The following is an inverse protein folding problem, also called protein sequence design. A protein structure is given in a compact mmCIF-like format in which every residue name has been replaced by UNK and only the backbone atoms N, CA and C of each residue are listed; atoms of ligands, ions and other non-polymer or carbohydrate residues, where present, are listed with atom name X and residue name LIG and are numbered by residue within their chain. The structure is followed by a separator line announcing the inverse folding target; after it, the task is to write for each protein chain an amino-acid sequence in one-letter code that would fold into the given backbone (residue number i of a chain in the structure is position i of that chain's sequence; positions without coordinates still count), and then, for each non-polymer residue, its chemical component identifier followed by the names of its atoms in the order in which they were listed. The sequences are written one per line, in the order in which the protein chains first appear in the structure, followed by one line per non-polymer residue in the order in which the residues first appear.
data_IF_151237143600
#
_entry.id   IF_151237143600
#
_cell.length_a   1.000
_cell.length_b   1.000
_cell.length_c   1.000
_cell.angle_alpha   90.00
_cell.angle_beta   90.00
_cell.angle_gamma   90.00
#
_symmetry.space_group_name_H-M   'P 1'
#
loop_
_entity.id
_entity.type
_entity.pdbx_description
1 polymer ?
#
# COMPACT_ATOMS: atom_id res chain seq x y z
N UNK A 1 6.65 -18.82 -15.74
CA UNK A 1 6.66 -17.26 -15.43
C UNK A 1 6.43 -16.85 -13.71
N UNK A 2 5.74 -16.99 -13.12
CA UNK A 2 5.26 -16.93 -11.62
C UNK A 2 6.01 -17.96 -11.32
N UNK A 3 6.26 -19.37 -11.46
CA UNK A 3 7.30 -20.51 -10.50
C UNK A 3 8.46 -20.25 -10.77
N UNK A 4 9.09 -18.92 -11.37
CA UNK A 4 10.32 -18.89 -11.18
C UNK A 4 10.69 -17.85 -10.53
N UNK A 5 10.02 -17.01 -9.64
CA UNK A 5 9.99 -15.81 -8.51
C UNK A 5 10.94 -16.44 -7.30
N UNK A 6 11.68 -15.55 -7.20
CA UNK A 6 12.50 -15.85 -5.92
C UNK A 6 11.79 -15.06 -5.01
N UNK A 7 11.17 -15.39 -4.07
CA UNK A 7 10.83 -15.32 -2.97
C UNK A 7 11.59 -13.96 -1.79
N UNK A 8 12.61 -14.60 -1.48
CA UNK A 8 13.73 -13.78 -0.75
C UNK A 8 13.71 -11.96 -1.81
N UNK A 9 13.73 -12.67 -2.67
CA UNK A 9 13.92 -10.88 -3.45
C UNK A 9 12.52 -10.32 -3.66
N UNK A 10 11.06 -10.59 -2.69
CA UNK A 10 10.48 -9.83 -3.21
C UNK A 10 9.80 -9.12 -1.68
N UNK A 11 9.45 -7.83 -1.73
CA UNK A 11 9.02 -7.29 -0.80
C UNK A 11 7.78 -6.90 -0.57
N UNK A 12 6.70 -7.68 -0.25
CA UNK A 12 5.00 -7.14 -0.11
C UNK A 12 5.08 -6.08 0.75
N UNK A 13 4.16 -5.48 -0.16
CA UNK A 13 3.98 -3.79 0.68
C UNK A 13 2.25 -3.77 0.86
N UNK A 14 2.16 -3.07 1.63
CA UNK A 14 0.55 -1.69 1.57
C UNK A 14 0.57 -1.15 2.81
N UNK A 15 -0.12 -0.07 2.18
CA UNK A 15 -0.65 1.47 2.74
C UNK A 15 -1.45 1.92 3.26
N UNK A 16 -1.90 2.81 4.14
CA UNK A 16 -2.93 2.85 4.61
C UNK A 16 -2.52 4.79 4.34
N UNK A 17 -3.67 5.74 4.01
CA UNK A 17 -3.33 7.05 3.80
C UNK A 17 -4.73 7.61 4.07
N UNK A 18 -4.46 8.97 4.56
CA UNK A 18 -5.84 9.96 4.83
C UNK A 18 -5.48 10.92 4.27
N UNK A 19 -6.98 11.80 4.04
CA UNK A 19 -7.28 12.92 3.95
C UNK A 19 -5.66 14.08 4.40
N UNK A 20 -5.18 14.52 3.84
CA UNK A 20 -3.93 15.34 4.40
C UNK A 20 -4.39 16.42 5.51
N UNK A 21 -5.37 16.97 5.67
CA UNK A 21 -6.25 17.87 7.05
C UNK A 21 -7.58 17.27 6.61
N UNK A 22 -8.27 16.59 7.95
CA UNK A 22 -9.42 16.02 8.35
C UNK A 22 -10.27 16.66 7.69
N UNK A 23 -10.90 17.87 7.08
CA UNK A 23 -12.39 18.55 6.64
C UNK A 23 -11.55 19.24 6.24
N UNK A 24 -12.44 19.73 4.66
CA UNK A 24 -12.57 20.20 3.40
C UNK A 24 -12.55 21.85 4.17
N UNK A 25 -13.42 22.06 5.19
CA UNK A 25 -13.63 23.53 5.80
C UNK A 25 -11.98 24.05 6.01
N UNK A 26 -11.15 22.86 6.25
CA UNK A 26 -9.40 23.41 6.97
C UNK A 26 -8.43 23.81 5.97
N UNK A 27 -9.10 23.61 4.60
CA UNK A 27 -8.41 24.15 3.37
C UNK A 27 -8.40 25.11 2.82
N UNK A 28 -7.29 26.09 2.61
CA UNK A 28 -7.51 27.50 2.43
C UNK A 28 -8.28 27.48 1.14
N UNK A 29 -8.70 28.87 0.54
CA UNK A 29 -9.32 28.90 -0.78
C UNK A 29 -7.99 28.50 -1.93
N UNK A 30 -6.62 28.84 -1.87
CA UNK A 30 -6.36 28.42 -2.99
C UNK A 30 -6.43 26.84 -3.18
N UNK A 31 -6.16 25.92 -2.36
CA UNK A 31 -6.70 24.02 -2.04
C UNK A 31 -7.61 23.80 -2.35
N UNK A 32 -8.98 24.70 -2.25
CA UNK A 32 -10.05 24.70 -2.08
C UNK A 32 -10.49 24.80 -3.95
N UNK A 33 -9.68 25.82 -4.67
CA UNK A 33 -9.61 25.31 -5.51
C UNK A 33 -9.22 24.92 -6.76
N UNK A 34 -8.00 24.45 -6.02
CA UNK A 34 -7.32 22.98 -7.22
C UNK A 34 -8.21 21.95 -6.62
N UNK A 35 -8.64 21.53 -5.22
CA UNK A 35 -9.12 20.58 -5.66
C UNK A 35 -10.77 20.26 -6.07
N UNK A 36 -11.38 21.74 -6.22
CA UNK A 36 -12.60 21.44 -7.35
C UNK A 36 -11.82 21.53 -8.69
N UNK A 37 -11.01 22.10 -9.27
CA UNK A 37 -10.67 21.80 -10.41
C UNK A 37 -10.06 20.42 -10.88
N UNK A 38 -9.02 19.24 -9.86
CA UNK A 38 -9.06 18.44 -10.08
C UNK A 38 -9.97 17.25 -10.19
N UNK A 39 -10.74 17.49 -9.18
CA UNK A 39 -11.83 16.28 -9.09
C UNK A 39 -13.42 16.43 -9.82
N UNK A 40 -13.52 17.68 -10.52
CA UNK A 40 -14.65 18.39 -11.29
C UNK A 40 -15.45 17.02 -12.16
N UNK A 41 -14.49 16.17 -12.87
CA UNK A 41 -14.29 15.18 -13.95
C UNK A 41 -15.32 14.01 -13.19
N UNK A 42 -14.64 14.03 -12.23
CA UNK A 42 -14.38 12.76 -10.97
C UNK A 42 -15.78 12.53 -10.27
N UNK A 43 -16.43 13.32 -9.78
CA UNK A 43 -17.69 14.06 -8.97
C UNK A 43 -18.41 14.12 -9.53
N UNK A 44 -18.90 14.51 -10.62
CA UNK A 44 -20.46 14.55 -11.37
C UNK A 44 -21.22 16.02 -10.63
N UNK A 45 -22.22 15.62 -10.15
CA UNK A 45 -23.26 16.39 -9.56
C UNK A 45 -22.89 16.81 -7.78
N UNK A 46 -21.59 15.87 -7.13
CA UNK A 46 -21.48 16.09 -5.86
C UNK A 46 -20.61 17.38 -5.86
N UNK A 47 -21.38 18.03 -4.52
CA UNK A 47 -20.37 19.00 -4.10
C UNK A 47 -18.84 18.65 -3.62
N UNK A 48 -17.60 19.64 -3.69
CA UNK A 48 -16.51 19.49 -3.60
C UNK A 48 -16.14 19.25 -1.95
N UNK A 49 -16.89 19.77 -1.08
CA UNK A 49 -16.89 19.61 0.54
C UNK A 49 -17.52 18.32 0.33
N UNK A 50 -18.52 17.80 0.10
CA UNK A 50 -19.37 16.34 0.46
C UNK A 50 -18.37 15.16 -0.57
N UNK A 51 -17.63 15.34 -1.38
CA UNK A 51 -16.76 14.40 -2.34
C UNK A 51 -15.07 14.23 -1.26
N UNK A 52 -14.66 15.58 -0.58
CA UNK A 52 -13.44 15.47 -0.42
C UNK A 52 -13.32 14.40 0.80
N UNK A 53 -14.10 13.93 1.70
CA UNK A 53 -13.76 12.88 3.05
C UNK A 53 -13.50 11.79 2.28
N UNK A 54 -14.45 11.32 1.19
CA UNK A 54 -14.47 10.17 0.40
C UNK A 54 -13.18 9.76 -0.50
N UNK A 55 -12.67 11.15 -1.39
CA UNK A 55 -11.57 10.33 -2.32
C UNK A 55 -10.53 11.13 -2.02
N UNK A 56 -9.62 11.98 -1.08
CA UNK A 56 -9.00 12.72 -0.77
C UNK A 56 -7.53 12.04 -0.29
N UNK A 57 -8.33 11.48 0.66
CA UNK A 57 -7.07 10.68 1.08
C UNK A 57 -6.16 9.44 -0.01
N UNK A 58 -7.34 9.00 -1.20
CA UNK A 58 -6.33 8.17 -2.02
C UNK A 58 -5.69 9.03 -3.07
N UNK A 59 -5.87 10.73 -2.99
CA UNK A 59 -5.40 11.07 -4.31
C UNK A 59 -4.08 12.22 -3.47
N UNK A 60 -2.88 11.59 -4.05
CA UNK A 60 -1.63 11.75 -3.17
C UNK A 60 -1.38 13.24 -3.02
N UNK A 61 -1.88 14.18 -4.11
CA UNK A 61 -1.73 15.47 -4.05
C UNK A 61 -2.46 15.85 -2.35
N UNK A 62 -3.81 15.39 -2.11
CA UNK A 62 -4.23 16.04 -1.58
C UNK A 62 -4.60 14.93 0.38
N UNK A 63 -4.21 13.80 0.23
CA UNK A 63 -3.79 12.96 1.15
C UNK A 63 -2.11 12.76 1.53
N UNK A 64 -2.25 11.95 2.58
CA UNK A 64 -0.77 11.41 3.44
C UNK A 64 -0.83 10.08 3.52
N UNK A 65 0.40 9.41 3.71
CA UNK A 65 0.53 8.48 4.66
C UNK A 65 0.83 8.13 5.91
N UNK A 66 -0.53 7.29 6.13
CA UNK A 66 0.13 7.43 8.13
C UNK A 66 0.58 5.71 8.53
N UNK A 67 0.58 4.90 7.08
CA UNK A 67 0.91 3.53 7.70
C UNK A 67 1.51 2.98 6.01
N UNK A 68 2.86 2.44 6.48
CA UNK A 68 3.56 1.87 5.48
C UNK A 68 4.13 0.62 5.95
N UNK A 69 3.53 -1.03 5.36
CA UNK A 69 3.83 -2.35 6.02
C UNK A 69 4.52 -2.97 4.81
N UNK A 70 6.10 -3.00 5.52
CA UNK A 70 6.34 -4.20 4.13
C UNK A 70 6.43 -5.55 4.79
N UNK A 71 6.15 -6.74 4.20
CA UNK A 71 6.60 -7.88 4.45
C UNK A 71 7.49 -8.81 3.91
N UNK A 72 8.40 -9.90 4.15
CA UNK A 72 9.35 -10.13 3.46
C UNK A 72 10.37 -11.82 4.03
N UNK A 73 10.52 -12.50 2.99
CA UNK A 73 11.03 -13.69 3.60
C UNK A 73 12.47 -13.76 4.04
N UNK A 74 12.90 -13.90 4.93
CA UNK A 74 14.19 -14.22 5.87
C UNK A 74 14.84 -15.09 4.70
N UNK A 75 16.19 -14.90 4.41
CA UNK A 75 17.06 -15.43 3.11
C UNK A 75 17.81 -16.60 3.82
N UNK A 76 17.49 -17.29 5.20
CA UNK A 76 17.68 -18.55 5.94
C UNK A 76 16.86 -19.55 4.98
N UNK A 77 17.83 -20.53 4.72
CA UNK A 77 16.90 -21.72 4.00
C UNK A 77 15.96 -22.73 5.38
N UNK A 78 16.36 -22.69 6.45
CA UNK A 78 15.64 -22.86 7.62
C UNK A 78 14.23 -22.69 8.21
N UNK A 79 14.32 -21.33 7.60
CA UNK A 79 12.96 -20.61 8.35
C UNK A 79 12.44 -20.18 7.53
N UNK A 80 11.06 -19.91 7.36
CA UNK A 80 10.19 -19.41 6.99
C UNK A 80 9.86 -18.37 7.36
N UNK A 81 10.21 -17.81 8.06
CA UNK A 81 9.73 -16.91 8.58
C UNK A 81 9.36 -15.95 7.94
N UNK A 82 8.23 -15.31 8.18
CA UNK A 82 7.83 -14.07 7.40
C UNK A 82 8.03 -12.76 8.35
N UNK A 83 8.71 -11.59 8.19
CA UNK A 83 8.92 -10.79 8.82
C UNK A 83 8.02 -9.39 8.25
N UNK A 84 7.32 -8.90 9.20
CA UNK A 84 6.09 -7.94 8.89
C UNK A 84 7.35 -6.78 9.59
N UNK A 85 7.61 -5.18 9.10
CA UNK A 85 8.05 -4.10 9.66
C UNK A 85 7.32 -3.24 9.30
N UNK A 86 6.69 -2.00 9.91
CA UNK A 86 5.73 -1.23 9.79
C UNK A 86 6.16 0.34 10.14
N UNK A 87 6.33 1.61 9.24
CA UNK A 87 6.18 3.02 10.00
C UNK A 87 5.15 3.18 9.68
N UNK A 88 4.81 4.08 10.64
CA UNK A 88 3.28 4.16 10.87
C UNK A 88 3.45 5.58 12.08
N UNK A 89 2.47 6.55 12.41
CA UNK A 89 2.22 7.37 13.04
C UNK A 89 1.53 8.69 12.71
N UNK A 90 1.83 9.87 13.40
CA UNK A 90 1.23 11.38 13.11
C UNK A 90 1.73 11.78 11.85
N UNK A 91 3.50 12.13 11.92
CA UNK A 91 4.49 12.24 11.26
C UNK A 91 4.93 11.77 9.71
N UNK A 92 4.23 11.94 9.18
CA UNK A 92 4.28 11.32 7.54
C UNK A 92 5.57 11.72 6.83
N UNK A 93 6.47 12.44 7.19
CA UNK A 93 7.60 13.23 6.76
C UNK A 93 8.80 11.69 7.66
N UNK A 94 8.39 11.45 8.98
CA UNK A 94 9.20 10.33 9.49
C UNK A 94 8.89 9.39 9.35
N UNK A 95 7.58 8.73 8.73
CA UNK A 95 7.34 7.49 8.22
C UNK A 95 8.05 7.56 6.95
N UNK A 96 7.95 8.30 5.89
CA UNK A 96 8.72 8.25 4.75
C UNK A 96 9.78 8.27 4.82
N UNK A 97 10.89 8.80 5.90
CA UNK A 97 12.18 9.14 6.41
C UNK A 97 12.90 7.20 6.42
N UNK A 98 11.81 6.81 7.76
CA UNK A 98 12.87 5.73 8.18
C UNK A 98 12.52 4.83 7.12
N UNK A 99 10.73 4.78 6.66
CA UNK A 99 10.42 3.72 5.14
C UNK A 99 11.70 3.75 4.05
N UNK A 100 12.24 4.61 3.62
CA UNK A 100 13.40 4.89 2.37
C UNK A 100 14.96 4.62 3.62
N UNK A 101 15.23 4.69 4.35
CA UNK A 101 16.07 3.83 5.28
C UNK A 101 16.21 2.31 5.08
N UNK A 102 14.82 2.03 5.28
CA UNK A 102 14.84 0.24 5.59
C UNK A 102 15.10 0.36 3.78
N UNK A 103 14.27 0.85 2.97
CA UNK A 103 14.62 0.36 1.43
C UNK A 103 16.18 0.61 1.32
N UNK A 104 17.17 1.58 1.23
CA UNK A 104 18.00 1.88 1.24
C UNK A 104 19.13 0.91 2.03
N UNK A 105 18.79 0.09 3.25
CA UNK A 105 19.41 -0.53 3.41
C UNK A 105 19.51 -2.28 3.34
N UNK A 106 17.79 -2.41 3.00
CA UNK A 106 17.92 -4.00 2.56
C UNK A 106 17.71 -4.49 1.52
N UNK A 107 17.45 -3.72 0.46
CA UNK A 107 16.74 -3.25 -0.75
C UNK A 107 16.76 -2.62 -1.95
N UNK A 108 18.64 -2.59 -1.51
CA UNK A 108 19.05 -1.56 -2.39
C UNK A 108 19.65 -2.94 -3.94
N UNK A 109 19.44 -4.02 -3.45
CA UNK A 109 20.58 -5.05 -4.53
C UNK A 109 19.72 -5.22 -5.78
N UNK A 110 20.08 -5.56 -6.91
CA UNK A 110 19.00 -5.72 -8.22
C UNK A 110 18.48 -6.62 -7.84
N UNK A 111 17.10 -6.74 -8.90
CA UNK A 111 16.32 -7.96 -8.80
C UNK A 111 15.48 -7.99 -8.24
N UNK A 112 15.62 -7.03 -6.85
CA UNK A 112 14.07 -6.91 -5.85
C UNK A 112 12.66 -6.06 -6.57
N UNK A 113 11.87 -7.14 -6.21
CA UNK A 113 10.30 -7.00 -6.90
C UNK A 113 9.99 -6.14 -5.77
N UNK A 114 9.08 -5.32 -5.74
CA UNK A 114 7.56 -4.87 -5.00
C UNK A 114 6.58 -5.93 -5.64
N UNK A 115 5.34 -5.64 -4.69
CA UNK A 115 4.44 -6.41 -4.67
C UNK A 115 3.48 -6.45 -3.89
N UNK A 116 2.22 -5.65 -4.67
CA UNK A 116 1.34 -5.10 -3.67
C UNK A 116 -0.33 -5.76 -4.12
N UNK A 117 -1.30 -5.45 -3.44
CA UNK A 117 -2.77 -5.27 -4.64
C UNK A 117 -3.12 -4.40 -5.37
N UNK A 118 -2.94 -4.26 -6.34
CA UNK A 118 -3.70 -3.03 -7.11
C UNK A 118 -2.47 -2.28 -6.76
N UNK A 119 -1.31 -2.18 -6.25
CA UNK A 119 -0.10 -1.29 -6.39
C UNK A 119 0.60 -0.48 -7.15
N UNK A 120 0.68 -1.18 -8.24
CA UNK A 120 0.99 -0.68 -9.97
C UNK A 120 0.08 0.69 -10.24
N UNK A 121 -1.46 0.76 -9.93
CA UNK A 121 -1.97 1.93 -9.72
C UNK A 121 -2.14 2.82 -8.40
N UNK A 122 -1.92 2.19 -7.27
CA UNK A 122 -2.37 2.92 -6.07
C UNK A 122 -0.84 2.80 -4.95
N UNK A 123 -0.27 1.69 -4.42
CA UNK A 123 0.58 2.00 -3.55
C UNK A 123 1.88 2.57 -4.09
N UNK A 124 2.35 2.13 -4.80
CA UNK A 124 3.75 2.68 -5.69
C UNK A 124 3.80 4.15 -5.79
N UNK A 125 2.87 4.62 -7.21
CA UNK A 125 2.77 5.99 -7.93
C UNK A 125 2.50 6.71 -6.23
N UNK A 126 1.93 6.69 -5.31
CA UNK A 126 1.49 6.95 -4.00
C UNK A 126 2.62 7.39 -3.44
N UNK A 127 3.58 6.59 -3.15
CA UNK A 127 4.46 7.02 -2.13
C UNK A 127 5.68 7.78 -2.69
N UNK A 128 5.75 7.29 -4.03
CA UNK A 128 6.75 8.26 -4.77
C UNK A 128 6.43 9.29 -4.97
N UNK A 129 5.06 9.74 -5.50
CA UNK A 129 4.63 11.13 -5.13
C UNK A 129 4.72 11.56 -3.74
N UNK A 130 4.25 11.23 -2.32
CA UNK A 130 4.39 11.72 -1.55
C UNK A 130 6.13 11.68 -0.84
N UNK A 131 6.99 11.09 -1.38
CA UNK A 131 7.84 11.40 -1.39
C UNK A 131 9.04 12.30 -1.27
N UNK A 132 8.44 12.97 -3.39
CA UNK A 132 8.79 13.93 -3.49
C UNK A 132 8.29 15.06 -3.09
N UNK A 133 7.02 15.06 -2.53
CA UNK A 133 6.48 16.24 -2.06
C UNK A 133 6.71 16.43 -0.59
N UNK A 134 7.61 15.44 0.12
CA UNK A 134 8.06 15.66 1.47
C UNK A 134 10.00 15.73 1.06
N UNK A 135 10.32 16.08 -0.22
CA UNK A 135 11.44 16.26 -0.49
C UNK A 135 12.17 15.27 -0.19
N UNK A 136 12.31 14.50 -0.37
CA UNK A 136 13.12 12.84 0.03
C UNK A 136 13.54 12.20 -1.57
N UNK A 137 14.84 11.90 -1.64
CA UNK A 137 14.93 11.05 -2.47
C UNK A 137 14.63 10.06 -2.73
N UNK A 138 14.00 9.40 -3.97
CA UNK A 138 13.11 8.18 -4.26
C UNK A 138 14.17 6.95 -3.74
N UNK A 139 13.63 5.90 -2.69
CA UNK A 139 14.71 4.53 -3.59
C UNK A 139 14.29 3.63 -4.35
N UNK A 140 15.76 2.95 -5.13
CA UNK A 140 15.91 2.31 -6.32
C UNK A 140 14.50 1.38 -6.53
N UNK A 141 13.79 1.26 -6.06
CA UNK A 141 12.71 0.27 -6.62
C UNK A 141 11.48 1.16 -7.17
N UNK A 142 11.48 2.51 -6.06
CA UNK A 142 10.03 3.28 -6.43
C UNK A 142 10.90 4.48 -7.68
N UNK A 143 11.76 4.12 -8.18
CA UNK A 143 12.84 5.43 -8.65
C UNK A 143 12.25 4.93 -10.35
N UNK A 144 10.54 5.02 -10.68
CA UNK A 144 10.37 5.14 -12.02
C UNK A 144 9.45 5.56 -12.84
N UNK A 145 9.95 7.57 -12.38
CA UNK A 145 9.46 8.54 -13.37
C UNK A 145 9.37 7.99 -14.99
N UNK A 146 7.99 8.35 -15.54
CA UNK A 146 8.54 7.97 -17.27
C UNK A 146 8.31 6.77 -17.56
N UNK A 147 8.28 5.73 -16.84
CA UNK A 147 8.16 4.49 -17.18
C UNK A 147 6.71 4.14 -17.30
N UNK A 148 6.50 3.18 -18.67
CA UNK A 148 5.50 2.89 -19.01
C UNK A 148 4.92 1.78 -18.17
N UNK A 149 3.10 1.09 -17.70
CA UNK A 149 2.94 0.28 -16.80
C UNK A 149 3.64 -1.38 -17.33
N UNK A 150 4.12 -1.13 -17.84
CA UNK A 150 4.34 -3.00 -18.57
C UNK A 150 5.93 -2.53 -18.48
N UNK A 151 6.62 -1.67 -18.33
CA UNK A 151 8.26 -1.38 -17.76
C UNK A 151 8.41 -1.63 -16.72
N UNK A 152 7.26 -1.37 -15.68
CA UNK A 152 7.07 -1.53 -14.47
C UNK A 152 7.47 -3.13 -13.75
N UNK A 153 8.85 -4.18 -13.69
CA UNK A 153 8.66 -4.82 -13.31
C UNK A 153 8.21 -5.35 -11.88
N UNK A 154 7.39 -4.88 -11.25
CA UNK A 154 7.22 -5.13 -9.35
C UNK A 154 5.34 -5.84 -10.18
N UNK A 155 5.56 -6.43 -8.98
CA UNK A 155 4.23 -7.45 -9.03
C UNK A 155 2.58 -6.98 -8.38
N UNK A 156 1.78 -7.62 -8.88
CA UNK A 156 0.70 -6.67 -8.60
C UNK A 156 -0.54 -7.82 -8.50
N UNK A 157 -0.78 -8.37 -7.59
CA UNK A 157 -1.83 -9.49 -7.26
C UNK A 157 -2.67 -9.14 -7.74
N UNK A 158 -3.41 -8.14 -7.85
CA UNK A 158 -4.82 -7.96 -8.90
C UNK A 158 -4.65 -8.02 -10.50
N UNK A 159 -3.43 -7.28 -10.57
CA UNK A 159 -3.15 -7.43 -12.10
C UNK A 159 -2.68 -9.20 -12.44
N UNK A 160 -2.12 -9.69 -11.67
CA UNK A 160 -1.41 -11.09 -11.97
C UNK A 160 -3.38 -12.08 -11.80
N UNK A 161 -4.15 -11.34 -11.10
CA UNK A 161 -5.12 -12.31 -11.42
C UNK A 161 -6.18 -11.92 -12.42
N UNK A 162 -6.07 -10.72 -12.98
CA UNK A 162 -6.91 -10.34 -14.19
C UNK A 162 -6.59 -11.50 -15.55
N UNK A 163 -5.69 -12.01 -15.84
CA UNK A 163 -5.12 -12.96 -17.05
C UNK A 163 -5.43 -11.36 -18.34
N UNK A 164 -5.38 -10.51 -18.25
CA UNK A 164 -5.45 -10.13 -19.42
C UNK A 164 -7.17 -9.50 -19.17
N UNK A 165 -7.43 -9.40 -18.50
CA UNK A 165 -8.78 -9.10 -18.35
C UNK A 165 -8.69 -7.66 -17.83
N UNK A 166 -8.88 -6.75 -18.41
CA UNK A 166 -8.54 -5.33 -17.78
C UNK A 166 -9.74 -4.78 -17.17
N UNK A 167 -10.93 -5.16 -17.43
CA UNK A 167 -11.74 -4.63 -17.17
C UNK A 167 -12.60 -4.95 -15.34
N UNK A 168 -11.61 -6.47 -15.12
CA UNK A 168 -11.77 -6.53 -13.54
C UNK A 168 -11.20 -6.33 -12.71
N UNK A 169 -11.99 -5.90 -11.56
CA UNK A 169 -10.97 -5.10 -10.46
C UNK A 169 -12.29 -6.77 -9.70
N UNK A 170 -10.95 -6.95 -9.08
CA UNK A 170 -11.45 -7.90 -7.74
C UNK A 170 -10.51 -7.55 -7.01
N UNK A 171 -11.15 -7.35 -4.99
CA UNK A 171 -10.64 -6.75 -4.01
C UNK A 171 -10.28 -8.10 -3.21
N UNK A 172 -8.75 -7.38 -2.35
CA UNK A 172 -8.17 -8.38 -1.86
C UNK A 172 -9.17 -9.31 -0.87
N UNK A 173 -9.92 -9.02 -0.17
CA UNK A 173 -10.88 -9.65 0.96
C UNK A 173 -11.70 -9.95 0.17
N UNK A 174 -12.25 -10.52 -1.16
CA UNK A 174 -12.50 -11.60 -2.44
C UNK A 174 -11.93 -12.50 -2.75
N UNK A 175 -10.86 -12.24 -3.15
CA UNK A 175 -9.88 -13.31 -3.22
C UNK A 175 -9.07 -13.64 -2.18
N UNK A 176 -8.96 -13.34 -0.90
CA UNK A 176 -8.31 -14.00 0.32
C UNK A 176 -9.45 -15.30 0.36
N UNK A 177 -10.65 -14.50 0.63
CA UNK A 177 -12.26 -15.80 0.68
C UNK A 177 -12.25 -16.89 -0.17
N UNK A 178 -11.89 -16.46 -1.40
CA UNK A 178 -11.90 -17.59 -3.00
C UNK A 178 -11.08 -18.19 -2.39
N UNK A 179 -9.66 -18.17 -2.08
CA UNK A 179 -8.67 -18.92 -2.22
C UNK A 179 -8.47 -19.59 -0.94
N UNK A 180 -9.46 -19.72 0.05
CA UNK A 180 -9.40 -20.52 1.41
C UNK A 180 -7.96 -20.02 2.07
N UNK A 181 -8.23 -18.57 2.15
CA UNK A 181 -6.74 -17.61 3.20
C UNK A 181 -7.17 -17.57 4.23
N UNK A 182 -6.29 -17.93 4.95
CA UNK A 182 -7.06 -17.28 6.72
C UNK A 182 -7.05 -15.67 6.86
N UNK A 183 -7.72 -15.13 7.03
CA UNK A 183 -7.95 -13.88 7.31
C UNK A 183 -8.59 -13.52 8.49
N UNK A 184 -7.90 -13.09 9.52
CA UNK A 184 -8.33 -12.60 10.77
C UNK A 184 -9.32 -11.58 10.52
N UNK A 185 -10.63 -12.24 11.13
CA UNK A 185 -12.24 -11.48 11.21
C UNK A 185 -11.01 -9.82 12.21
N UNK A 186 -11.30 -9.06 11.17
CA UNK A 186 -11.21 -7.54 11.71
C UNK A 186 -12.72 -7.00 11.41
N UNK A 187 -12.43 -5.90 12.49
CA UNK A 187 -13.92 -5.23 12.17
C UNK A 187 -13.31 -3.44 11.38
N UNK A 188 -12.32 -3.70 11.05
CA UNK A 188 -11.65 -2.03 10.13
C UNK A 188 -11.92 -2.62 8.19
N UNK A 189 -12.22 -1.74 7.92
CA UNK A 189 -12.26 -1.43 7.19
C UNK A 189 -11.65 -0.43 6.25
N UNK A 190 -10.59 0.04 5.22
CA UNK A 190 -10.60 0.82 4.76
C UNK A 190 -10.86 2.38 4.87
N UNK A 191 -11.98 2.49 5.40
CA UNK A 191 -13.27 3.51 4.94
C UNK A 191 -12.94 4.23 6.42
N UNK A 192 -12.49 3.24 7.52
CA UNK A 192 -12.46 3.78 8.72
C UNK A 192 -11.29 4.26 9.37
N UNK A 193 -9.63 4.17 8.32
CA UNK A 193 -8.64 4.92 8.40
C UNK A 193 -8.59 6.43 9.06
N UNK A 194 -9.53 7.21 8.35
CA UNK A 194 -9.17 8.40 8.47
C UNK A 194 -9.93 8.90 10.02
N UNK A 195 -11.23 7.95 10.11
CA UNK A 195 -12.11 8.53 11.48
C UNK A 195 -10.97 7.83 12.49
N UNK A 196 -10.16 6.38 12.76
CA UNK A 196 -9.27 6.13 13.59
C UNK A 196 -8.07 7.22 13.64
N UNK A 197 -7.80 7.49 12.43
CA UNK A 197 -6.42 8.24 12.89
C UNK A 197 -6.73 9.83 13.07
N UNK A 198 -7.91 10.64 12.86
CA UNK A 198 -8.00 11.85 13.17
C UNK A 198 -8.98 11.81 14.10
N UNK A 199 -9.63 10.99 14.71
CA UNK A 199 -10.84 11.12 15.94
C UNK A 199 -10.04 10.51 17.19
N UNK A 200 -9.99 8.91 17.04
CA UNK A 200 -9.44 8.06 17.69
C UNK A 200 -7.94 8.57 18.24
N UNK A 201 -7.28 8.70 17.01
CA UNK A 201 -5.74 8.89 16.79
C UNK A 201 -5.09 7.47 17.51
N UNK A 202 -5.56 6.33 17.08
CA UNK A 202 -4.77 5.22 17.41
C UNK A 202 -4.03 4.52 16.11
N UNK A 203 -2.87 4.83 15.67
CA UNK A 203 -2.10 4.95 14.64
C UNK A 203 -1.66 3.09 14.84
N UNK A 204 -1.83 2.59 16.28
CA UNK A 204 -1.18 1.03 16.25
C UNK A 204 -2.16 -0.08 15.62
N UNK A 205 -3.72 0.48 16.04
CA UNK A 205 -4.88 -0.01 15.32
C UNK A 205 -4.51 -0.38 13.79
N UNK A 206 -4.22 1.06 13.07
CA UNK A 206 -4.28 1.34 11.49
C UNK A 206 -3.16 0.23 11.20
N UNK A 207 -2.02 0.43 11.78
CA UNK A 207 -0.57 -0.33 11.63
C UNK A 207 -1.16 -2.11 11.51
N UNK A 208 -1.53 -2.46 12.44
CA UNK A 208 -2.38 -3.73 12.82
C UNK A 208 -2.83 -4.44 11.55
N UNK A 209 -3.96 -3.21 10.89
CA UNK A 209 -4.37 -3.05 9.88
C UNK A 209 -3.94 -3.78 8.87
N UNK A 210 -3.24 -2.90 8.19
CA UNK A 210 -2.00 -2.84 7.15
C UNK A 210 -0.57 -4.00 6.70
N UNK A 211 -0.61 -4.20 8.50
CA UNK A 211 -0.08 -5.66 8.31
C UNK A 211 -0.59 -6.84 8.18
N UNK A 212 -1.76 -6.95 8.50
CA UNK A 212 -2.26 -8.17 7.91
C UNK A 212 -2.97 -8.10 6.23
N UNK A 213 -3.09 -6.89 5.64
CA UNK A 213 -3.25 -6.90 4.61
C UNK A 213 -1.97 -6.84 3.38
N UNK A 214 -0.80 -6.78 4.32
CA UNK A 214 0.62 -7.03 4.07
C UNK A 214 0.69 -8.78 3.81
N UNK A 215 0.20 -9.08 4.87
CA UNK A 215 0.26 -10.97 4.87
C UNK A 215 -0.65 -11.52 3.89
N UNK A 216 -1.53 -10.68 3.92
CA UNK A 216 -2.36 -11.25 3.02
C UNK A 216 -2.11 -11.26 1.16
N UNK A 217 -1.43 -10.09 1.03
CA UNK A 217 -0.47 -10.50 -0.27
C UNK A 217 0.17 -11.28 -0.39
N UNK A 218 0.61 -11.37 0.59
CA UNK A 218 1.99 -12.58 0.74
C UNK A 218 1.84 -13.92 0.27
N UNK A 219 0.07 -14.47 1.13
CA UNK A 219 -0.49 -15.18 1.17
C UNK A 219 -1.19 -15.50 -0.38
N UNK A 220 -1.65 -14.55 -1.03
CA UNK A 220 -2.19 -14.44 -2.49
C UNK A 220 -1.49 -15.06 -3.33
N UNK A 221 -0.29 -14.34 -3.16
CA UNK A 221 1.25 -14.47 -4.45
C UNK A 221 1.61 -16.03 -4.24
N UNK A 222 1.45 -16.46 -2.94
CA UNK A 222 1.81 -17.87 -2.69
C UNK A 222 0.97 -18.77 -3.32
N UNK A 223 -0.48 -18.80 -3.21
CA UNK A 223 -1.40 -19.51 -3.54
C UNK A 223 -1.44 -19.30 -5.26
N UNK A 224 -1.33 -18.25 -5.69
CA UNK A 224 -1.10 -18.24 -7.04
C UNK A 224 0.58 -19.10 -7.71
N UNK A 225 1.81 -19.40 -7.07
CA UNK A 225 2.70 -20.06 -7.72
C UNK A 225 2.11 -21.46 -6.68
N UNK A 226 1.47 -21.97 -6.52
CA UNK A 226 1.56 -23.28 -5.53
C UNK A 226 1.95 -23.53 -4.28
N UNK A 227 2.37 -22.58 -3.93
CA UNK A 227 3.33 -23.06 -2.60
C UNK A 227 2.35 -22.64 -1.02
N UNK A 228 3.05 -23.31 -0.38
CA UNK A 228 2.45 -23.33 1.26
C UNK A 228 2.24 -22.25 1.52
N UNK A 229 1.17 -21.69 2.58
CA UNK A 229 0.83 -20.20 3.35
C UNK A 229 1.45 -20.62 4.28
N UNK A 230 1.97 -19.24 4.66
CA UNK A 230 2.43 -18.77 5.33
C UNK A 230 1.58 -18.99 7.11
N UNK A 231 2.11 -19.92 8.14
CA UNK A 231 1.48 -20.42 9.32
C UNK A 231 1.43 -18.64 9.99
N UNK A 232 0.67 -18.91 11.15
CA UNK A 232 0.53 -17.66 12.38
C UNK A 232 2.05 -17.65 13.34
N UNK A 233 2.30 -18.58 13.45
CA UNK A 233 3.58 -19.35 14.30
C UNK A 233 4.94 -18.83 13.71
N UNK A 234 5.05 -18.15 11.87
CA UNK A 234 5.73 -18.44 11.38
C UNK A 234 5.84 -16.48 11.14
N UNK A 235 5.12 -15.89 10.85
CA UNK A 235 5.07 -14.29 11.13
C UNK A 235 5.96 -13.62 12.53
N UNK A 236 6.77 -12.76 12.07
CA UNK A 236 7.58 -12.01 13.25
C UNK A 236 7.30 -10.68 12.74
N UNK A 237 6.67 -9.69 13.85
CA UNK A 237 6.58 -8.33 13.64
C UNK A 237 7.49 -7.32 14.35
N UNK A 238 8.38 -6.69 13.37
CA UNK A 238 9.37 -5.70 14.30
C UNK A 238 8.51 -4.46 14.66
#
# INVERSE_FOLDING_TARGET
MLHQLNLSKILFLDIETVPAVSDYQLLDEEWKSLWDAKTKWQRGDESPEDYYPKRAGILAEFGKVVCISLGYFSDLPSSXKFTITSFFGLDEKKILYDFKAFMDSYFHKPGVLLCAHNGKEFDFPYLSRRLLVNRLVLPKPLDTPGLKPWEISHLDTMELWKFGDRKNFTSLSLLTKLLDIPSPKDNMDGSQVKDIFYIEKDCQRIANYCQKDTLAVAQLLLRYINQPLIHEGEVVIN
#
